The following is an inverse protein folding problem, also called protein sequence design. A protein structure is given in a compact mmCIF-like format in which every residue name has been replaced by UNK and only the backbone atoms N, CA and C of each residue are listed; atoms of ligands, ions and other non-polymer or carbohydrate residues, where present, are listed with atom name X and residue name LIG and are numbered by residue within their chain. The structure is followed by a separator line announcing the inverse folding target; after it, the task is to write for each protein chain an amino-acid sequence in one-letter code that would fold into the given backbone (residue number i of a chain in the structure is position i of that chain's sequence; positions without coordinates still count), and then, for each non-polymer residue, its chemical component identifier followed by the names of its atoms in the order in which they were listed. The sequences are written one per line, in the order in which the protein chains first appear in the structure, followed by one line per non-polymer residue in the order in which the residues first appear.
data_IF_128301850227
#
_entry.id   IF_128301850227
#
_cell.length_a   1.000
_cell.length_b   1.000
_cell.length_c   1.000
_cell.angle_alpha   90.00
_cell.angle_beta   90.00
_cell.angle_gamma   90.00
#
_symmetry.space_group_name_H-M   'P 1'
#
loop_
_entity.id
_entity.type
_entity.pdbx_description
1 polymer ?
#
# COMPACT_ATOMS: atom_id res chain seq x y z
N UNK A 1 -8.96 19.25 -15.28
CA UNK A 1 -8.12 17.87 -14.92
C UNK A 1 -7.69 17.81 -13.02
N UNK A 2 -7.54 18.53 -12.53
CA UNK A 2 -7.00 18.50 -10.87
C UNK A 2 -8.53 18.19 -10.35
N UNK A 3 -9.30 18.44 -10.53
CA UNK A 3 -10.96 18.96 -9.65
C UNK A 3 -11.53 17.47 -10.19
N UNK A 4 -11.89 17.23 -10.92
CA UNK A 4 -12.31 16.08 -11.55
C UNK A 4 -11.58 15.18 -11.14
N UNK A 5 -10.40 14.56 -10.78
CA UNK A 5 -9.85 13.70 -10.14
C UNK A 5 -9.82 14.08 -8.07
N UNK A 6 -9.69 15.33 -7.84
CA UNK A 6 -10.45 14.75 -6.46
C UNK A 6 -11.74 15.42 -6.44
N UNK A 7 -13.19 15.31 -7.17
CA UNK A 7 -14.29 14.79 -7.36
C UNK A 7 -14.60 13.53 -7.03
N UNK A 8 -13.64 12.42 -8.09
CA UNK A 8 -13.85 11.11 -8.10
C UNK A 8 -13.37 10.31 -7.26
N UNK A 9 -12.32 10.83 -6.51
CA UNK A 9 -12.08 10.55 -4.98
C UNK A 9 -13.20 10.78 -3.93
N UNK A 10 -13.43 11.82 -4.31
CA UNK A 10 -14.74 11.99 -3.13
C UNK A 10 -15.80 10.84 -3.33
N UNK A 11 -15.97 10.82 -4.59
CA UNK A 11 -17.27 9.77 -4.83
C UNK A 11 -16.44 8.42 -4.30
N UNK A 12 -15.77 8.06 -4.42
CA UNK A 12 -15.22 6.28 -4.03
C UNK A 12 -15.10 6.57 -2.26
N UNK A 13 -14.85 7.82 -1.55
CA UNK A 13 -14.73 7.72 -0.31
C UNK A 13 -16.51 7.60 0.07
N UNK A 14 -16.89 8.12 -0.56
CA UNK A 14 -18.92 8.04 -0.34
C UNK A 14 -18.94 7.20 -0.90
N UNK A 15 -18.55 6.15 -1.72
CA UNK A 15 -18.81 4.50 -2.21
C UNK A 15 -18.83 3.81 -0.56
N UNK A 16 -17.42 3.79 -0.32
CA UNK A 16 -17.11 3.21 1.42
C UNK A 16 -17.90 3.78 2.48
N UNK A 17 -17.94 5.45 2.40
CA UNK A 17 -18.94 4.99 3.31
C UNK A 17 -20.27 4.89 3.55
N UNK A 18 -21.03 4.66 2.82
CA UNK A 18 -22.15 3.97 2.42
C UNK A 18 -22.10 2.74 2.95
N UNK A 19 -21.38 2.46 1.88
CA UNK A 19 -21.49 0.38 1.53
C UNK A 19 -20.95 -0.27 3.05
N UNK A 20 -19.77 0.03 3.07
CA UNK A 20 -18.54 -0.63 4.05
C UNK A 20 -18.42 0.07 5.53
N UNK A 21 -18.84 1.56 5.55
CA UNK A 21 -18.34 2.14 6.74
C UNK A 21 -19.46 1.49 7.68
N UNK A 22 -18.96 0.97 9.32
CA UNK A 22 -20.10 0.54 10.08
C UNK A 22 -19.82 0.39 11.46
N UNK A 23 -20.55 1.05 12.28
CA UNK A 23 -20.26 0.94 13.82
C UNK A 23 -19.85 -0.83 14.65
N UNK A 24 -18.81 -0.90 15.04
CA UNK A 24 -18.27 -1.60 15.80
C UNK A 24 -19.39 -2.26 16.58
N UNK A 25 -20.08 -3.24 16.69
CA UNK A 25 -21.02 -3.96 17.86
C UNK A 25 -22.25 -3.12 18.32
N UNK A 26 -22.58 -2.09 17.46
CA UNK A 26 -23.35 -0.84 17.28
C UNK A 26 -22.63 0.12 18.62
N UNK A 27 -21.42 0.35 19.09
CA UNK A 27 -20.50 0.66 20.16
C UNK A 27 -20.84 2.29 19.34
N UNK A 28 -21.15 2.84 19.69
CA UNK A 28 -21.01 4.79 19.80
C UNK A 28 -19.30 5.14 19.85
N UNK A 29 -19.61 6.04 18.93
CA UNK A 29 -17.96 6.65 18.08
C UNK A 29 -17.16 5.80 17.59
N UNK A 30 -17.67 4.66 17.01
CA UNK A 30 -16.87 3.33 16.75
C UNK A 30 -16.97 3.48 15.16
N UNK A 31 -16.16 3.01 14.36
CA UNK A 31 -16.38 3.05 13.08
C UNK A 31 -15.17 2.11 12.40
N UNK A 32 -15.33 0.72 11.52
CA UNK A 32 -14.59 0.16 11.18
C UNK A 32 -15.75 -0.32 9.57
N UNK A 33 -14.98 -0.93 8.43
CA UNK A 33 -15.39 -1.40 7.39
C UNK A 33 -15.90 -2.59 7.53
N UNK A 34 -16.73 -3.22 6.74
CA UNK A 34 -16.85 -4.67 6.55
C UNK A 34 -16.37 -5.08 5.22
N UNK A 35 -16.25 -6.21 5.48
CA UNK A 35 -15.54 -7.01 4.21
C UNK A 35 -15.74 -7.28 2.94
N UNK A 36 -17.52 -6.96 2.86
CA UNK A 36 -18.05 -7.34 1.66
C UNK A 36 -19.32 -6.49 1.81
N UNK A 37 -19.60 -5.71 0.66
CA UNK A 37 -21.20 -5.31 -0.07
C UNK A 37 -21.36 -6.01 -0.64
N UNK A 38 -22.57 -6.48 -1.06
CA UNK A 38 -23.63 -6.17 -0.05
C UNK A 38 -23.31 -7.04 0.89
N UNK A 39 -23.51 -6.54 2.22
CA UNK A 39 -22.61 -7.46 3.73
C UNK A 39 -23.75 -8.32 4.24
N UNK A 40 -22.90 -9.52 4.54
CA UNK A 40 -24.12 -11.44 5.23
C UNK A 40 -24.31 -10.39 6.51
N UNK A 41 -24.91 -11.17 7.20
CA UNK A 41 -25.51 -10.98 8.85
C UNK A 41 -23.75 -11.16 9.57
N UNK A 42 -22.90 -12.21 8.88
CA UNK A 42 -21.47 -12.16 9.76
C UNK A 42 -21.15 -11.10 9.16
N UNK A 43 -20.77 -10.07 8.24
CA UNK A 43 -20.09 -9.46 7.98
C UNK A 43 -20.59 -8.22 9.11
N UNK A 44 -21.50 -7.75 8.93
CA UNK A 44 -22.23 -6.64 9.88
C UNK A 44 -21.66 -7.15 11.40
N UNK A 45 -21.72 -8.09 12.02
CA UNK A 45 -21.59 -8.09 13.23
C UNK A 45 -19.24 -8.21 13.47
N UNK A 46 -19.10 -7.91 12.42
CA UNK A 46 -17.39 -8.29 12.21
C UNK A 46 -16.88 -9.47 12.97
N UNK A 47 -17.58 -10.78 12.73
CA UNK A 47 -17.22 -12.08 13.05
C UNK A 47 -16.26 -12.70 11.83
N UNK A 48 -16.22 -11.73 10.37
CA UNK A 48 -14.87 -11.77 9.71
C UNK A 48 -14.48 -10.35 9.94
N UNK A 49 -13.22 -10.10 10.08
CA UNK A 49 -12.39 -9.25 10.34
C UNK A 49 -11.05 -9.85 10.05
N UNK A 50 -10.31 -8.31 8.84
CA UNK A 50 -8.96 -8.62 8.26
C UNK A 50 -8.02 -7.16 8.82
N UNK A 51 -7.27 -7.67 9.82
CA UNK A 51 -6.41 -6.77 10.60
C UNK A 51 -5.94 -5.75 9.75
N UNK A 52 -5.43 -6.11 8.44
CA UNK A 52 -4.35 -5.04 7.44
C UNK A 52 -5.18 -4.56 6.25
N UNK A 53 -6.96 -4.89 6.09
CA UNK A 53 -7.77 -4.30 5.11
C UNK A 53 -7.99 -3.13 5.65
N UNK A 54 -8.05 -2.97 7.39
CA UNK A 54 -8.81 -1.69 8.17
C UNK A 54 -6.92 -1.00 8.88
N UNK A 55 -6.23 -1.29 8.34
CA UNK A 55 -5.01 -0.63 8.07
C UNK A 55 -5.15 0.12 6.92
N UNK A 56 -5.51 -0.34 5.92
CA UNK A 56 -5.49 -0.12 4.55
C UNK A 56 -7.19 1.04 4.42
N UNK A 57 -7.60 0.52 4.73
CA UNK A 57 -8.88 1.77 4.94
C UNK A 57 -8.59 2.97 5.94
N UNK A 58 -8.01 2.52 7.28
CA UNK A 58 -7.61 4.09 7.88
C UNK A 58 -6.56 4.83 6.69
N UNK A 59 -5.57 4.19 6.40
CA UNK A 59 -4.75 4.95 5.04
C UNK A 59 -5.26 5.75 4.16
N UNK A 60 -6.68 5.42 3.35
CA UNK A 60 -7.14 5.82 3.01
C UNK A 60 -8.04 7.12 3.13
N UNK A 61 -8.31 6.86 4.32
CA UNK A 61 -8.98 7.60 5.17
C UNK A 61 -8.33 9.04 5.20
N UNK A 62 -7.38 8.86 5.70
CA UNK A 62 -6.03 9.52 5.46
C UNK A 62 -5.82 10.57 4.60
N UNK A 63 -5.65 9.60 3.40
CA UNK A 63 -5.44 10.22 2.33
C UNK A 63 -6.63 11.35 1.82
N UNK A 64 -8.39 11.19 2.15
CA UNK A 64 -9.00 11.94 1.84
C UNK A 64 -8.57 13.38 2.53
N UNK A 65 -8.62 13.01 3.70
CA UNK A 65 -8.47 14.03 5.10
C UNK A 65 -7.03 14.93 4.85
N UNK A 66 -6.08 14.35 4.51
CA UNK A 66 -5.12 15.17 3.51
C UNK A 66 -5.38 16.00 2.49
N UNK A 67 -6.13 15.53 1.89
CA UNK A 67 -6.42 16.08 0.60
C UNK A 67 -7.86 17.47 0.59
N UNK A 68 -8.30 16.79 1.14
CA UNK A 68 -9.47 17.86 1.90
C UNK A 68 -10.00 17.96 3.04
N UNK A 69 -9.39 18.92 4.15
CA UNK A 69 -9.79 18.49 5.49
C UNK A 69 -11.00 18.78 6.10
N UNK A 70 -11.61 17.93 6.31
CA UNK A 70 -13.24 18.45 7.04
C UNK A 70 -13.46 17.66 8.61
N UNK A 71 -13.86 18.22 9.73
CA UNK A 71 -14.54 17.73 11.08
C UNK A 71 -14.55 16.30 10.66
N UNK A 72 -15.71 15.91 9.75
CA UNK A 72 -16.41 15.06 9.32
C UNK A 72 -15.20 13.63 9.07
N UNK A 73 -14.49 14.03 8.36
CA UNK A 73 -13.19 12.71 8.19
C UNK A 73 -12.02 12.67 9.24
N UNK A 74 -11.84 13.83 9.90
CA UNK A 74 -11.30 13.68 11.04
C UNK A 74 -12.36 13.02 12.03
N UNK A 75 -12.92 13.03 12.57
CA UNK A 75 -13.94 12.59 13.19
C UNK A 75 -13.86 10.74 12.86
N UNK A 76 -14.20 10.60 11.71
CA UNK A 76 -14.29 9.19 10.88
C UNK A 76 -12.71 8.83 11.26
N UNK A 77 -11.72 9.26 11.26
CA UNK A 77 -10.35 8.47 11.41
C UNK A 77 -10.22 8.17 13.69
N UNK A 78 -10.55 9.23 14.10
CA UNK A 78 -11.22 9.32 15.50
C UNK A 78 -11.58 8.07 16.15
N UNK A 79 -13.01 7.30 15.34
CA UNK A 79 -14.00 6.35 15.45
C UNK A 79 -13.50 5.39 15.01
N UNK A 80 -12.64 5.03 13.56
CA UNK A 80 -11.52 4.03 13.19
C UNK A 80 -10.63 3.77 14.01
N UNK A 81 -9.79 4.45 13.94
CA UNK A 81 -8.67 4.33 15.32
C UNK A 81 -9.19 3.27 16.95
N UNK A 82 -10.51 4.20 17.13
CA UNK A 82 -10.97 3.50 18.00
C UNK A 82 -11.86 2.42 18.12
N UNK A 83 -12.27 2.18 17.08
CA UNK A 83 -12.37 0.86 16.42
C UNK A 83 -11.72 -0.61 16.30
N UNK A 84 -10.50 -0.35 15.86
CA UNK A 84 -9.55 -1.00 15.67
C UNK A 84 -9.18 -1.53 16.87
N UNK A 85 -8.59 -0.58 18.17
CA UNK A 85 -8.26 -0.83 19.23
C UNK A 85 -8.94 -1.63 20.40
N UNK A 86 -10.51 -1.30 19.75
CA UNK A 86 -11.47 -2.38 20.91
C UNK A 86 -11.86 -3.84 20.14
N UNK A 87 -11.69 -3.68 18.94
CA UNK A 87 -11.57 -5.04 17.59
C UNK A 87 -10.77 -5.39 18.93
N UNK A 88 -9.48 -5.77 18.89
CA UNK A 88 -8.24 -6.15 18.30
C UNK A 88 -8.00 -7.01 20.41
N UNK A 89 -8.95 -6.51 21.48
CA UNK A 89 -9.00 -6.80 22.87
C UNK A 89 -8.07 -6.70 23.58
N UNK A 90 -6.98 -7.93 23.28
CA UNK A 90 -5.63 -7.74 24.13
C UNK A 90 -4.51 -7.32 23.23
N UNK A 91 -4.97 -6.16 22.22
CA UNK A 91 -4.12 -5.01 21.98
C UNK A 91 -3.51 -5.27 20.31
N UNK A 92 -2.42 -3.96 20.32
CA UNK A 92 -2.36 -4.55 18.92
C UNK A 92 -1.39 -5.33 18.36
N UNK A 93 -0.27 -5.65 19.45
CA UNK A 93 1.02 -6.49 19.09
C UNK A 93 0.59 -7.56 19.35
N UNK A 94 -0.51 -8.13 19.36
CA UNK A 94 -1.30 -9.63 19.85
C UNK A 94 -1.08 -10.30 18.40
N UNK A 95 -1.56 -9.72 17.65
CA UNK A 95 -1.73 -10.28 16.07
C UNK A 95 -0.37 -10.92 16.10
N UNK A 96 -0.29 -12.26 15.09
CA UNK A 96 1.11 -13.09 15.33
C UNK A 96 1.58 -12.79 13.66
N UNK A 97 0.78 -11.97 12.78
CA UNK A 97 1.46 -11.24 11.79
C UNK A 97 2.50 -10.27 11.18
N UNK A 98 3.55 -10.58 11.03
CA UNK A 98 4.37 -9.15 11.35
C UNK A 98 3.90 -7.97 9.72
N UNK A 99 3.19 -8.16 8.61
CA UNK A 99 2.69 -7.88 7.68
C UNK A 99 1.34 -7.19 8.47
N UNK A 100 0.54 -7.86 8.89
CA UNK A 100 -0.33 -7.21 9.10
C UNK A 100 0.08 -6.00 10.15
N UNK A 101 0.86 -5.80 10.93
CA UNK A 101 1.50 -5.14 12.44
C UNK A 101 1.99 -3.66 11.18
N UNK A 102 2.93 -4.27 10.54
CA UNK A 102 3.72 -3.22 9.56
C UNK A 102 2.75 -2.49 8.64
N UNK A 103 1.69 -2.84 7.88
CA UNK A 103 0.44 -2.21 7.55
C UNK A 103 -0.26 -1.35 8.53
N UNK A 104 -0.78 -1.84 9.63
CA UNK A 104 -1.38 -0.75 10.32
C UNK A 104 -0.07 0.33 11.32
N UNK A 105 0.84 0.00 11.61
CA UNK A 105 2.31 0.89 11.84
C UNK A 105 1.85 2.19 10.56
N UNK A 106 2.60 1.21 9.50
CA UNK A 106 3.08 2.74 8.90
C UNK A 106 1.30 3.76 8.75
N UNK A 107 -0.13 2.81 8.69
CA UNK A 107 -1.06 3.86 8.30
C UNK A 107 -1.57 4.61 9.70
N UNK A 108 -1.05 4.06 11.09
CA UNK A 108 -0.95 5.24 12.01
C UNK A 108 -0.11 5.41 12.32
N UNK A 109 1.42 5.87 11.78
CA UNK A 109 1.89 7.09 11.55
C UNK A 109 1.33 8.12 11.15
N UNK A 110 1.02 7.64 9.79
CA UNK A 110 0.82 8.68 8.44
C UNK A 110 -0.36 9.32 9.31
N UNK A 111 -1.07 8.84 9.96
CA UNK A 111 -2.28 9.71 10.88
C UNK A 111 -1.59 11.12 10.93
N UNK A 112 -0.11 11.43 11.61
CA UNK A 112 0.20 12.55 11.49
C UNK A 112 0.00 13.64 10.95
N UNK A 113 -0.08 13.10 9.13
CA UNK A 113 -0.08 14.33 8.04
C UNK A 113 -1.54 15.03 8.36
N UNK A 114 -2.35 14.18 9.34
CA UNK A 114 -3.83 15.02 8.88
C UNK A 114 -3.91 16.66 10.40
N UNK A 115 -4.62 17.58 9.85
CA UNK A 115 -4.25 19.03 10.43
C UNK A 115 -4.81 18.46 12.03
N UNK A 116 -4.07 18.92 13.08
CA UNK A 116 -4.90 18.18 14.86
C UNK A 116 -4.31 17.06 15.16
N UNK A 117 -3.70 16.01 14.19
CA UNK A 117 -3.68 14.66 14.46
C UNK A 117 -1.87 14.58 15.23
N UNK A 118 -2.00 13.61 16.24
CA UNK A 118 -0.67 13.03 16.36
C UNK A 118 -1.02 11.55 16.06
N UNK A 119 0.45 11.05 16.25
CA UNK A 119 0.82 9.62 15.99
C UNK A 119 -0.20 8.87 17.55
N UNK A 120 -1.11 7.87 17.68
CA UNK A 120 -1.57 7.02 18.10
C UNK A 120 -0.66 6.58 19.19
N UNK A 121 -0.80 6.65 20.70
CA UNK A 121 0.28 6.48 21.52
C UNK A 121 0.53 4.39 21.89
N UNK A 122 -0.49 3.38 20.82
CA UNK A 122 -0.35 2.48 20.81
C UNK A 122 0.60 2.18 19.02
N UNK A 123 0.85 3.02 18.71
CA UNK A 123 2.03 2.74 17.57
C UNK A 123 2.85 2.56 17.84
N UNK A 124 3.87 3.42 18.38
CA UNK A 124 5.62 3.08 18.90
C UNK A 124 5.57 1.66 19.72
N UNK A 125 4.29 1.32 20.45
CA UNK A 125 4.63 -0.07 20.96
C UNK A 125 4.70 -1.35 19.88
N UNK A 126 3.79 -0.96 18.98
CA UNK A 126 3.60 -1.80 17.85
C UNK A 126 4.86 -1.83 17.10
N UNK A 127 5.64 -0.84 16.40
CA UNK A 127 6.72 -0.26 15.89
C UNK A 127 8.01 -1.18 16.69
N UNK A 128 8.15 -1.23 17.90
CA UNK A 128 8.68 -1.83 18.62
C UNK A 128 8.77 -3.48 18.96
N UNK A 129 7.22 -3.83 18.76
CA UNK A 129 7.08 -5.06 18.58
C UNK A 129 7.69 -5.94 17.30
N UNK A 130 7.63 -4.82 15.82
CA UNK A 130 7.81 -6.03 14.75
C UNK A 130 9.33 -5.69 14.62
N UNK A 131 10.10 -4.48 15.13
CA UNK A 131 11.81 -4.41 15.34
C UNK A 131 11.99 -5.80 16.03
N UNK A 132 11.58 -6.29 17.12
CA UNK A 132 11.92 -7.11 18.29
C UNK A 132 11.68 -8.02 17.38
N UNK A 133 10.99 -8.54 16.09
CA UNK A 133 10.73 -9.61 15.88
C UNK A 133 11.43 -10.03 14.40
N UNK A 134 12.61 -9.17 14.45
CA UNK A 134 13.13 -9.79 13.18
C UNK A 134 14.31 -11.04 13.61
N UNK A 135 14.49 -11.79 12.63
CA UNK A 135 14.83 -13.48 13.05
C UNK A 135 16.56 -13.34 13.30
N UNK A 136 17.25 -13.70 14.15
CA UNK A 136 18.63 -13.46 14.67
C UNK A 136 19.36 -13.89 13.60
N UNK A 137 19.46 -14.80 13.29
CA UNK A 137 20.12 -15.71 12.09
C UNK A 137 20.04 -14.52 10.33
N UNK A 138 18.57 -14.73 9.95
CA UNK A 138 18.48 -14.13 8.78
C UNK A 138 18.86 -12.50 8.43
N UNK A 139 18.37 -11.75 9.79
CA UNK A 139 18.73 -10.20 10.19
C UNK A 139 16.84 -9.70 9.26
N UNK A 140 15.82 -10.74 8.96
CA UNK A 140 14.67 -10.71 8.32
C UNK A 140 13.77 -10.59 8.87
N UNK A 141 12.37 -10.17 9.31
CA UNK A 141 11.04 -10.87 9.61
C UNK A 141 10.74 -11.88 8.86
N UNK A 142 10.37 -13.46 9.40
CA UNK A 142 9.48 -14.32 9.31
C UNK A 142 7.75 -13.49 9.16
N UNK A 143 7.22 -14.06 8.38
CA UNK A 143 5.47 -13.58 7.98
C UNK A 143 4.82 -13.62 9.25
N UNK A 144 5.14 -14.67 10.10
CA UNK A 144 4.28 -14.98 11.42
C UNK A 144 5.75 -15.25 12.47
N UNK A 145 4.62 -15.27 13.75
CA UNK A 145 5.56 -15.50 14.71
C UNK A 145 5.66 -17.04 14.75
N UNK A 146 7.10 -17.41 14.80
CA UNK A 146 7.92 -18.93 14.85
C UNK A 146 7.01 -19.63 13.55
N UNK A 147 7.55 -18.91 12.40
CA UNK A 147 7.64 -19.65 10.90
C UNK A 147 8.55 -19.77 10.40
N UNK A 148 9.23 -19.95 9.54
CA UNK A 148 10.30 -20.30 8.71
C UNK A 148 9.87 -19.55 6.80
N UNK A 149 9.13 -18.66 7.65
CA UNK A 149 8.45 -18.22 5.21
C UNK A 149 9.42 -16.56 5.78
N UNK A 150 9.76 -15.70 4.80
CA UNK A 150 10.32 -14.40 4.86
C UNK A 150 9.88 -13.81 3.61
N UNK A 151 8.98 -13.21 3.83
CA UNK A 151 8.28 -12.40 2.47
C UNK A 151 8.03 -10.99 2.53
N UNK A 152 8.30 -10.50 1.10
CA UNK A 152 8.75 -9.12 1.20
C UNK A 152 7.28 -8.71 1.59
N UNK A 153 5.99 -8.79 1.56
CA UNK A 153 4.76 -8.40 2.35
C UNK A 153 5.31 -8.02 3.85
N UNK A 154 6.17 -8.59 4.65
CA UNK A 154 6.25 -8.17 5.58
C UNK A 154 7.63 -7.41 5.56
N UNK A 155 8.30 -7.62 4.68
CA UNK A 155 9.94 -6.62 4.97
C UNK A 155 9.78 -5.54 4.70
N UNK A 156 8.99 -5.54 3.07
CA UNK A 156 9.28 -4.27 2.98
C UNK A 156 7.98 -2.74 3.28
N UNK A 157 7.16 -3.46 3.61
CA UNK A 157 6.69 -2.11 5.11
C UNK A 157 7.54 -2.08 6.00
N UNK A 158 8.14 -3.33 6.46
CA UNK A 158 9.16 -2.69 7.89
C UNK A 158 10.28 -1.93 7.55
N UNK A 159 10.54 -2.39 6.21
CA UNK A 159 11.73 -1.32 5.80
C UNK A 159 11.04 0.13 5.90
N UNK A 160 10.00 0.36 5.22
CA UNK A 160 9.49 1.75 5.25
C UNK A 160 9.12 2.58 6.47
N UNK A 161 8.54 1.63 7.36
CA UNK A 161 8.77 1.81 8.52
C UNK A 161 10.25 2.46 9.53
N UNK A 162 11.16 1.75 9.28
CA UNK A 162 12.29 1.21 9.62
C UNK A 162 12.95 2.92 9.18
N UNK A 163 12.82 3.29 8.33
CA UNK A 163 13.53 4.01 7.31
C UNK A 163 12.83 5.24 7.65
N UNK A 164 11.43 5.55 7.94
CA UNK A 164 10.81 6.52 8.17
C UNK A 164 10.82 6.82 9.88
N UNK A 165 11.36 5.59 11.06
CA UNK A 165 11.73 5.83 11.98
C UNK A 165 13.33 6.13 12.80
N UNK A 166 13.85 6.90 12.20
CA UNK A 166 15.53 6.69 12.15
C UNK A 166 16.39 5.56 12.57
N UNK A 167 15.66 4.29 10.94
CA UNK A 167 16.38 3.47 11.37
C UNK A 167 17.23 2.67 10.23
N UNK A 168 17.76 3.51 9.76
CA UNK A 168 18.54 3.41 8.59
C UNK A 168 19.26 2.11 8.17
N UNK A 169 19.57 1.90 8.84
CA UNK A 169 20.77 0.47 9.01
C UNK A 169 19.80 -0.69 8.65
N UNK A 170 18.96 -0.51 9.77
CA UNK A 170 18.03 -1.99 9.46
C UNK A 170 16.98 -2.07 7.85
N UNK A 171 16.87 -0.92 7.74
CA UNK A 171 15.62 -0.52 6.56
C UNK A 171 16.66 -0.86 5.06
N UNK A 172 17.77 -0.76 5.41
CA UNK A 172 18.65 -1.03 4.32
C UNK A 172 18.75 -2.75 4.27
N UNK A 173 19.31 -3.08 5.24
CA UNK A 173 19.57 -4.81 5.31
C UNK A 173 18.50 -5.57 4.96
N UNK A 174 16.73 -5.03 5.43
CA UNK A 174 15.75 -5.87 5.42
C UNK A 174 15.75 -5.62 3.53
N UNK A 175 16.15 -4.30 3.11
CA UNK A 175 15.69 -4.28 1.10
C UNK A 175 16.69 -4.73 0.45
N UNK A 176 17.98 -4.97 1.27
CA UNK A 176 19.25 -5.56 0.58
C UNK A 176 18.87 -7.45 0.56
N UNK A 177 18.48 -7.64 1.83
CA UNK A 177 17.66 -9.23 1.45
C UNK A 177 16.61 -9.55 0.47
N UNK A 178 15.89 -8.41 -0.11
CA UNK A 178 14.29 -8.58 -1.10
C UNK A 178 15.40 -8.83 -2.17
N UNK A 179 16.38 -7.66 -2.56
CA UNK A 179 17.55 -7.36 -4.14
C UNK A 179 18.07 -8.93 -4.11
N UNK A 180 18.96 -9.30 -2.91
CA UNK A 180 19.60 -10.04 -3.04
C UNK A 180 19.07 -11.77 -3.53
N UNK A 181 17.78 -11.87 -2.82
CA UNK A 181 17.24 -13.59 -2.77
C UNK A 181 15.70 -13.20 -3.74
N UNK A 182 15.14 -11.82 -4.07
CA UNK A 182 14.28 -11.83 -4.38
C UNK A 182 13.34 -11.48 -5.71
N UNK A 183 14.66 -10.75 -6.62
CA UNK A 183 14.76 -9.87 -8.02
C UNK A 183 14.85 -11.85 -9.05
N UNK A 184 13.55 -11.32 -9.73
CA UNK A 184 13.58 -12.47 -10.87
C UNK A 184 14.28 -11.89 -12.04
N UNK A 185 14.75 -12.62 -13.43
CA UNK A 185 15.09 -12.18 -14.58
C UNK A 185 14.52 -11.04 -15.24
N UNK A 186 12.78 -10.65 -14.86
CA UNK A 186 12.76 -9.58 -15.74
C UNK A 186 12.83 -7.85 -14.74
N UNK A 187 13.49 -8.12 -13.57
CA UNK A 187 13.59 -7.05 -12.66
C UNK A 187 12.67 -7.29 -12.06
N UNK A 188 11.63 -8.08 -11.46
CA UNK A 188 10.32 -7.66 -11.03
C UNK A 188 10.63 -8.60 -9.43
N UNK A 189 9.95 -8.33 -8.33
CA UNK A 189 10.43 -8.65 -7.14
C UNK A 189 9.05 -9.91 -6.93
N UNK A 190 9.77 -11.50 -6.08
CA UNK A 190 8.90 -12.06 -5.74
C UNK A 190 8.45 -12.07 -4.52
N UNK A 191 7.67 -13.45 -3.78
CA UNK A 191 6.65 -12.96 -2.95
C UNK A 191 7.53 -13.58 -1.56
N UNK A 192 8.73 -14.33 -1.33
CA UNK A 192 9.39 -14.66 -0.81
C UNK A 192 10.05 -16.13 -0.72
N UNK A 193 10.81 -16.34 0.64
CA UNK A 193 11.89 -17.61 0.72
C UNK A 193 11.38 -18.17 1.91
N UNK A 194 11.25 -19.56 1.70
CA UNK A 194 10.69 -20.79 2.66
C UNK A 194 12.15 -21.25 3.07
N UNK A 195 12.32 -21.02 4.28
CA UNK A 195 13.35 -22.10 4.71
C UNK A 195 12.57 -23.57 5.27
N UNK A 196 13.38 -24.32 4.59
CA UNK A 196 13.71 -26.10 4.43
C UNK A 196 14.00 -26.93 5.18
N UNK A 197 13.87 -28.04 5.39
CA UNK A 197 15.09 -29.12 6.08
C UNK A 197 16.01 -28.95 4.80
N UNK A 198 15.76 -29.15 3.57
CA UNK A 198 16.50 -29.54 2.21
C UNK A 198 17.15 -28.03 1.60
N UNK A 199 16.80 -27.11 2.27
CA UNK A 199 17.20 -25.35 1.81
C UNK A 199 16.49 -24.55 1.96
N UNK A 200 16.71 -23.46 1.34
CA UNK A 200 15.97 -22.44 0.80
C UNK A 200 14.90 -22.76 -0.10
N UNK A 201 13.75 -22.39 -0.32
CA UNK A 201 12.80 -22.71 -1.42
C UNK A 201 11.88 -20.91 -1.80
N UNK A 202 12.17 -20.97 -2.87
CA UNK A 202 11.69 -19.67 -3.44
C UNK A 202 10.68 -19.43 -4.14
N UNK A 203 9.65 -18.74 -3.11
CA UNK A 203 8.13 -18.36 -3.56
C UNK A 203 8.13 -17.41 -4.81
N UNK A 204 8.09 -17.89 -5.54
CA UNK A 204 8.11 -17.07 -7.23
C UNK A 204 7.34 -16.34 -7.84
N UNK A 205 5.75 -16.07 -6.98
CA UNK A 205 4.95 -15.72 -7.29
C UNK A 205 5.09 -13.74 -7.15
N UNK A 206 4.74 -13.26 -8.29
CA UNK A 206 4.94 -12.03 -8.72
C UNK A 206 3.89 -11.20 -8.63
N UNK A 207 3.90 -10.38 -7.49
CA UNK A 207 2.45 -9.42 -7.07
C UNK A 207 2.33 -8.14 -6.91
N UNK A 208 1.85 -7.32 -7.14
CA UNK A 208 1.49 -5.64 -7.60
C UNK A 208 2.33 -5.00 -6.26
N UNK A 209 1.96 -5.54 -5.20
CA UNK A 209 1.77 -5.19 -4.07
C UNK A 209 3.50 -4.68 -3.73
N UNK A 210 4.17 -6.07 -3.92
CA UNK A 210 5.78 -6.06 -3.50
C UNK A 210 6.00 -6.02 -4.01
N UNK A 211 5.94 -5.01 -5.60
CA UNK A 211 6.99 -4.30 -6.22
C UNK A 211 6.69 -2.85 -5.70
N UNK A 212 5.41 -2.37 -5.02
CA UNK A 212 4.99 -1.17 -4.23
C UNK A 212 6.03 -0.35 -3.21
N UNK A 213 6.04 -2.16 -2.16
CA UNK A 213 6.46 -1.66 -1.02
C UNK A 213 8.24 -1.58 -1.14
N UNK A 214 8.60 -2.36 -1.99
CA UNK A 214 10.28 -2.00 -2.14
C UNK A 214 10.65 -1.05 -3.03
N UNK A 215 9.47 -0.36 -3.91
CA UNK A 215 9.58 1.56 -4.56
C UNK A 215 9.51 1.98 -3.19
N UNK A 216 8.75 2.09 -2.19
CA UNK A 216 8.35 2.60 -1.12
C UNK A 216 9.79 2.60 0.11
N UNK A 217 10.03 1.30 -0.14
CA UNK A 217 11.36 1.40 0.95
C UNK A 217 12.88 1.97 -0.24
N UNK A 218 13.18 1.90 -0.62
CA UNK A 218 13.88 2.41 -1.66
C UNK A 218 13.83 4.09 -1.74
N UNK A 219 12.83 4.57 -1.99
CA UNK A 219 12.42 5.95 -2.48
C UNK A 219 12.49 6.79 -0.55
N UNK A 220 12.45 6.09 0.51
CA UNK A 220 12.24 6.39 1.77
C UNK A 220 13.76 6.20 2.41
N UNK A 221 14.68 5.16 2.17
CA UNK A 221 15.94 4.67 2.28
C UNK A 221 17.00 5.74 1.09
N UNK A 222 16.86 6.17 0.02
CA UNK A 222 17.05 7.49 -0.91
C UNK A 222 16.67 8.62 -0.11
N UNK A 223 15.90 9.25 0.53
CA UNK A 223 15.56 10.20 0.52
C UNK A 223 16.57 10.42 2.37
N UNK A 224 16.65 9.36 3.26
CA UNK A 224 17.13 9.24 4.34
C UNK A 224 18.58 9.68 4.08
N UNK A 225 19.30 8.90 2.73
CA UNK A 225 20.84 8.71 2.67
C UNK A 225 21.18 9.98 2.54
N UNK A 226 20.42 11.01 1.56
CA UNK A 226 20.29 12.38 1.18
C UNK A 226 20.43 13.38 1.79
N UNK A 227 19.35 13.01 3.29
CA UNK A 227 19.14 14.11 4.16
C UNK A 227 20.63 13.65 5.28
N UNK A 228 21.11 12.29 5.32
CA UNK A 228 22.59 12.05 6.09
C UNK A 228 23.85 13.02 5.68
N UNK A 229 23.46 12.90 4.04
CA UNK A 229 24.25 13.60 3.25
C UNK A 229 24.92 15.26 3.55
N UNK A 230 23.84 15.78 3.91
CA UNK A 230 23.73 17.22 3.60
C UNK A 230 22.93 17.41 2.56
N UNK A 231 22.16 17.08 1.71
CA UNK A 231 22.16 17.34 0.16
C UNK A 231 20.78 17.78 0.79
N UNK A 232 20.44 18.87 -0.35
CA UNK A 232 18.97 19.70 -0.18
C UNK A 232 18.26 18.94 -1.55
N UNK A 233 16.68 19.03 -1.45
CA UNK A 233 15.92 17.88 -2.05
C UNK A 233 16.15 19.06 -3.60
N UNK A 234 16.65 17.91 -4.06
CA UNK A 234 16.88 18.60 -5.86
C UNK A 234 17.99 18.88 -5.98
N UNK A 235 18.69 18.80 -5.44
CA UNK A 235 20.56 19.92 -5.45
C UNK A 235 20.87 18.74 -6.58
N UNK A 236 21.70 18.66 -7.08
CA UNK A 236 22.10 18.24 -8.43
C UNK A 236 23.38 17.63 -7.84
N UNK A 237 23.91 16.30 -7.66
CA UNK A 237 25.29 15.79 -7.37
C UNK A 237 26.48 15.82 -8.33
N UNK A 238 27.13 16.70 -7.76
CA UNK A 238 28.47 17.82 -9.32
C UNK A 238 28.96 18.11 -9.03
N UNK A 239 30.09 17.58 -7.90
CA UNK A 239 30.89 17.51 -7.07
C UNK A 239 31.83 15.85 -6.73
N UNK A 240 33.16 15.86 -7.06
CA UNK A 240 34.28 14.71 -5.88
C UNK A 240 33.50 14.38 -5.13
N UNK A 241 33.72 15.68 -4.26
CA UNK A 241 33.66 15.04 -2.58
C UNK A 241 32.34 14.66 -1.97
N UNK A 242 31.37 14.71 -3.47
CA UNK A 242 29.87 14.16 -3.09
C UNK A 242 29.78 12.77 -3.26
N UNK A 243 30.88 12.03 -3.98
CA UNK A 243 30.69 10.78 -5.23
C UNK A 243 30.59 9.67 -4.12
N UNK A 244 31.80 10.11 -2.97
CA UNK A 244 31.39 8.55 -1.76
C UNK A 244 30.63 8.74 -0.95
N UNK A 245 30.04 10.04 -0.65
CA UNK A 245 28.26 10.41 0.17
C UNK A 245 27.63 9.98 -0.89
N UNK A 246 27.35 9.77 -2.09
CA UNK A 246 26.28 9.42 -3.00
C UNK A 246 26.23 7.95 -3.34
N UNK A 247 27.13 7.37 -3.47
CA UNK A 247 27.04 6.11 -4.39
C UNK A 247 26.12 4.97 -3.45
N UNK A 248 25.95 4.95 -2.11
CA UNK A 248 24.86 4.58 -1.31
C UNK A 248 23.86 5.03 -1.86
N UNK A 249 23.43 6.20 -1.89
CA UNK A 249 22.38 6.82 -2.54
C UNK A 249 22.06 6.45 -4.28
N UNK A 250 23.09 6.36 -4.92
CA UNK A 250 22.71 6.12 -6.36
C UNK A 250 22.05 4.42 -6.36
N UNK A 251 22.97 3.37 -5.82
CA UNK A 251 21.96 2.47 -5.70
C UNK A 251 20.90 2.21 -5.59
N UNK A 252 19.93 2.43 -4.43
CA UNK A 252 19.13 2.84 -4.45
C UNK A 252 17.73 3.22 -5.03
N UNK A 253 18.51 4.71 -5.71
CA UNK A 253 17.63 5.28 -6.88
C UNK A 253 17.96 4.27 -8.14
N UNK A 254 18.92 3.61 -8.57
CA UNK A 254 19.15 2.81 -9.34
C UNK A 254 18.26 1.72 -9.68
N UNK A 255 18.06 0.82 -8.32
CA UNK A 255 17.34 -0.05 -7.91
C UNK A 255 15.61 0.45 -8.09
N UNK A 256 15.49 1.70 -7.88
CA UNK A 256 14.32 1.41 -7.90
C UNK A 256 13.78 2.36 -9.74
N UNK A 257 14.32 3.06 -10.07
CA UNK A 257 14.28 2.91 -11.35
C UNK A 257 14.09 1.62 -12.33
N UNK A 258 14.77 0.72 -12.03
CA UNK A 258 14.85 -0.70 -13.01
C UNK A 258 13.75 -1.14 -12.77
N UNK A 259 13.18 -1.22 -11.38
CA UNK A 259 12.32 -1.84 -10.67
C UNK A 259 11.09 -0.92 -11.38
N UNK A 260 10.69 0.37 -11.60
CA UNK A 260 9.47 0.93 -12.07
C UNK A 260 9.56 0.49 -13.81
N UNK A 261 10.68 0.83 -14.53
CA UNK A 261 10.66 0.13 -15.75
C UNK A 261 10.26 -1.48 -15.99
N UNK A 262 10.68 -2.02 -15.44
CA UNK A 262 10.11 -3.80 -14.87
C UNK A 262 8.62 -3.71 -14.99
N UNK A 263 7.89 -2.87 -14.01
CA UNK A 263 6.68 -2.75 -13.88
C UNK A 263 5.93 -2.03 -15.08
N UNK A 264 6.52 -0.94 -15.46
CA UNK A 264 5.87 -0.46 -16.58
C UNK A 264 6.07 -1.45 -17.46
N UNK A 265 6.78 -2.43 -17.97
CA UNK A 265 7.01 -3.32 -19.04
C UNK A 265 6.30 -4.68 -18.85
N UNK A 266 6.43 -5.09 -17.57
CA UNK A 266 5.90 -6.70 -17.42
C UNK A 266 4.63 -6.32 -16.98
N UNK A 267 4.20 -5.73 -15.92
CA UNK A 267 2.60 -5.82 -15.73
C UNK A 267 1.93 -4.16 -15.63
N UNK A 268 2.27 -3.51 -16.60
CA UNK A 268 1.16 -2.79 -17.64
C UNK A 268 0.89 -3.29 -19.08
N UNK A 269 -0.36 -2.67 -19.54
CA UNK A 269 -0.65 -2.70 -21.02
C UNK A 269 0.47 -1.63 -21.60
N UNK A 270 0.34 -1.54 -22.90
CA UNK A 270 1.13 -0.64 -23.78
C UNK A 270 0.50 1.12 -23.47
N UNK A 271 -0.86 0.95 -22.93
CA UNK A 271 -1.19 2.43 -22.87
C UNK A 271 -0.75 2.72 -21.39
N UNK A 272 -0.26 1.82 -20.55
CA UNK A 272 0.23 1.84 -19.13
C UNK A 272 -1.07 1.69 -17.86
N UNK A 273 -2.00 1.01 -18.33
CA UNK A 273 -2.91 0.69 -17.13
C UNK A 273 -2.26 -1.26 -16.66
N UNK A 274 -2.48 -0.86 -15.06
CA UNK A 274 -1.38 -1.91 -14.37
C UNK A 274 -2.90 -3.16 -14.80
N UNK A 275 -2.03 -3.76 -15.30
CA UNK A 275 -3.22 -5.51 -15.80
C UNK A 275 -2.94 -6.67 -14.90
N UNK A 276 -2.12 -6.58 -13.72
CA UNK A 276 -1.91 -7.93 -12.92
C UNK A 276 -3.20 -8.95 -12.35
N UNK A 277 -3.47 -9.69 -13.05
CA UNK A 277 -4.40 -10.58 -12.12
C UNK A 277 -4.53 -10.99 -11.18
N UNK A 278 -5.02 -10.04 -9.76
CA UNK A 278 -5.20 -10.41 -8.98
C UNK A 278 -6.06 -11.07 -8.07
N UNK A 279 -7.27 -10.89 -8.37
CA UNK A 279 -8.37 -11.02 -8.11
C UNK A 279 -8.88 -10.28 -6.58
N UNK A 280 -9.99 -10.89 -6.05
CA UNK A 280 -10.53 -10.41 -4.94
C UNK A 280 -10.01 -10.58 -3.73
N UNK A 281 -10.67 -10.92 -2.63
CA UNK A 281 -9.81 -11.05 -1.24
C UNK A 281 -8.12 -10.67 -1.15
N UNK A 282 -7.68 -11.26 -0.32
CA UNK A 282 -6.03 -10.06 -0.06
C UNK A 282 -5.92 -10.01 -1.32
N UNK A 283 -6.11 -10.59 -2.65
CA UNK A 283 -5.97 -9.49 -3.87
C UNK A 283 -6.02 -8.38 -4.42
N UNK A 284 -7.00 -8.02 -4.24
CA UNK A 284 -7.84 -6.90 -4.27
C UNK A 284 -7.20 -5.83 -4.02
N UNK A 285 -6.29 -6.33 -2.74
CA UNK A 285 -5.75 -4.73 -1.92
C UNK A 285 -3.75 -4.26 -2.97
N UNK A 286 -4.07 -5.20 -3.65
CA UNK A 286 -2.36 -5.14 -4.77
C UNK A 286 -1.73 -4.19 -5.03
N UNK A 287 -2.88 -4.22 -6.25
CA UNK A 287 -2.59 -3.05 -7.55
C UNK A 287 -2.68 -1.24 -6.61
N UNK A 288 -3.86 -1.48 -5.53
CA UNK A 288 -3.87 -0.32 -4.85
C UNK A 288 -2.76 0.19 -4.25
N UNK A 289 -1.82 -0.68 -3.31
CA UNK A 289 -0.35 -0.81 -2.57
C UNK A 289 0.06 -0.16 -3.73
N UNK A 290 0.74 -1.01 -4.87
CA UNK A 290 1.29 -0.75 -6.28
C UNK A 290 1.48 0.99 -6.46
N UNK A 291 0.47 1.03 -6.62
CA UNK A 291 -0.16 2.43 -7.13
C UNK A 291 -0.20 3.58 -6.05
N UNK A 292 0.03 3.62 -5.01
CA UNK A 292 0.42 4.47 -3.43
C UNK A 292 1.93 4.88 -3.78
N UNK A 293 3.11 3.86 -3.93
CA UNK A 293 4.48 4.05 -4.42
C UNK A 293 4.68 4.36 -5.47
N UNK A 294 3.74 3.96 -6.70
CA UNK A 294 4.27 5.23 -7.62
C UNK A 294 3.84 6.09 -7.92
N UNK A 295 2.73 6.97 -7.28
CA UNK A 295 2.39 8.29 -6.38
C UNK A 295 3.31 8.68 -6.16
N UNK A 296 4.15 7.99 -4.52
CA UNK A 296 5.09 8.74 -3.83
C UNK A 296 6.18 8.89 -5.04
N UNK A 297 6.78 7.86 -5.69
CA UNK A 297 7.73 7.99 -6.45
C UNK A 297 7.78 9.44 -7.53
N UNK A 298 6.72 9.47 -8.20
CA UNK A 298 6.13 10.38 -9.40
C UNK A 298 6.43 11.76 -8.50
N UNK A 299 6.48 11.87 -6.75
CA UNK A 299 5.78 12.78 -6.55
C UNK A 299 7.55 13.37 -6.19
N UNK A 300 7.87 12.57 -5.17
CA UNK A 300 9.41 12.77 -4.40
C UNK A 300 10.60 12.96 -4.85
N UNK A 301 10.49 11.31 -6.15
CA UNK A 301 11.84 11.14 -6.34
C UNK A 301 12.21 11.83 -6.65
N UNK A 302 14.20 13.19 -6.19
CA UNK A 302 14.35 13.86 -6.67
C UNK A 302 14.69 13.82 -8.10
N UNK A 303 14.57 15.56 -8.49
CA UNK A 303 14.65 15.80 -9.94
C UNK A 303 15.88 16.13 -10.54
N UNK A 304 16.57 16.03 -10.21
CA UNK A 304 18.20 16.17 -10.41
C UNK A 304 18.75 15.77 -11.51
N UNK A 305 18.12 14.46 -12.01
CA UNK A 305 18.67 13.53 -13.39
C UNK A 305 17.94 13.69 -14.56
N UNK A 306 18.43 13.55 -15.74
CA UNK A 306 17.15 13.25 -16.38
C UNK A 306 16.65 12.19 -16.17
N UNK A 307 17.17 11.05 -16.40
CA UNK A 307 16.81 9.75 -15.90
C UNK A 307 15.75 9.78 -14.88
N UNK A 308 16.07 10.25 -13.48
CA UNK A 308 15.35 10.54 -12.40
C UNK A 308 13.87 11.34 -13.00
N UNK A 309 14.01 12.20 -13.40
CA UNK A 309 12.59 13.24 -14.09
C UNK A 309 11.89 11.76 -15.06
N UNK A 310 12.83 11.48 -16.25
CA UNK A 310 11.96 10.37 -17.03
C UNK A 310 11.07 9.04 -16.03
N UNK A 311 11.81 8.95 -14.88
CA UNK A 311 11.08 7.80 -13.93
C UNK A 311 9.61 7.81 -13.39
N UNK A 312 9.94 9.38 -12.48
CA UNK A 312 8.49 9.69 -12.51
C UNK A 312 7.92 10.14 -13.45
N UNK A 313 8.13 10.32 -14.59
CA UNK A 313 6.61 10.42 -16.04
C UNK A 313 6.49 9.15 -15.88
N UNK A 314 7.00 7.93 -15.50
CA UNK A 314 6.77 6.97 -15.98
C UNK A 314 5.85 6.49 -14.71
N UNK A 315 6.13 6.59 -13.47
CA UNK A 315 4.90 6.26 -12.63
C UNK A 315 3.96 7.13 -12.38
N UNK A 316 4.20 8.05 -12.69
CA UNK A 316 2.77 9.32 -13.34
C UNK A 316 1.97 8.68 -14.32
N UNK A 317 2.71 8.33 -15.20
CA UNK A 317 1.80 7.84 -16.75
C UNK A 317 1.14 6.56 -15.54
N UNK A 318 1.63 5.37 -15.16
CA UNK A 318 1.21 4.39 -14.57
C UNK A 318 -0.05 4.67 -13.57
N UNK A 319 0.14 5.31 -13.27
CA UNK A 319 -1.24 6.17 -12.02
C UNK A 319 -2.22 6.70 -12.96
N UNK A 320 -2.06 7.59 -13.64
CA UNK A 320 -3.33 8.42 -14.53
C UNK A 320 -3.98 7.18 -15.43
N UNK A 321 -3.06 6.71 -16.17
CA UNK A 321 -4.12 5.70 -17.08
C UNK A 321 -4.82 4.20 -16.73
N UNK A 322 -3.89 4.20 -15.57
CA UNK A 322 -5.05 2.71 -14.89
C UNK A 322 -6.36 3.80 -13.85
N UNK A 323 -6.15 4.71 -13.53
CA UNK A 323 -7.21 5.86 -12.75
C UNK A 323 -8.40 5.88 -14.29
N UNK A 324 -7.73 6.35 -15.20
CA UNK A 324 -8.79 6.68 -16.59
C UNK A 324 -9.56 5.31 -16.49
N UNK A 325 -8.78 4.42 -17.10
CA UNK A 325 -9.28 2.95 -17.59
C UNK A 325 -10.80 2.68 -16.25
N UNK A 326 -9.86 2.55 -14.83
CA UNK A 326 -10.79 2.00 -14.03
C UNK A 326 -12.06 2.85 -13.77
N UNK A 327 -11.58 3.93 -13.61
CA UNK A 327 -12.97 5.07 -14.03
C UNK A 327 -13.78 5.07 -15.02
N UNK A 328 -13.20 4.49 -15.96
CA UNK A 328 -14.44 3.98 -17.36
C UNK A 328 -15.12 2.71 -17.33
N UNK A 329 -14.78 2.10 -16.80
CA UNK A 329 -14.56 0.12 -16.52
C UNK A 329 -15.77 0.14 -15.14
N UNK A 330 -16.00 1.63 -14.19
CA UNK A 330 -16.55 1.27 -12.92
C UNK A 330 -17.93 1.08 -13.17
N UNK A 331 -18.53 0.11 -12.63
CA UNK A 331 -19.90 0.27 -12.74
C UNK A 331 -20.59 1.84 -11.48
N UNK A 332 -21.56 1.97 -11.46
CA UNK A 332 -22.43 2.86 -11.43
C UNK A 332 -23.88 2.47 -10.51
N UNK A 333 -24.05 2.44 -9.44
CA UNK A 333 -25.07 1.80 -8.21
C UNK A 333 -25.14 2.90 -7.29
N UNK A 334 -26.55 3.68 -7.43
CA UNK A 334 -27.56 4.84 -7.32
C UNK A 334 -26.14 6.25 -6.69
N UNK A 335 -25.56 6.54 -8.03
CA UNK A 335 -24.78 7.34 -8.02
C UNK A 335 -22.91 7.38 -7.87
N UNK A 336 -23.03 5.96 -7.27
CA UNK A 336 -21.36 5.69 -6.80
C UNK A 336 -20.76 4.89 -7.37
N UNK A 337 -19.14 4.88 -7.33
CA UNK A 337 -18.26 4.12 -8.33
C UNK A 337 -18.68 2.61 -7.57
N UNK A 338 -18.54 1.42 -8.11
CA UNK A 338 -18.01 -0.14 -7.71
C UNK A 338 -16.81 -0.31 -9.03
N UNK A 339 -15.46 -0.51 -7.90
CA UNK A 339 -14.24 -0.76 -9.03
C UNK A 339 -14.51 -2.17 -9.11
N UNK A 340 -13.59 -2.39 -10.35
CA UNK A 340 -13.81 -3.86 -10.84
C UNK A 340 -12.06 -4.18 -10.62
N UNK A 341 -12.19 -5.65 -10.07
CA UNK A 341 -10.45 -6.08 -9.72
C UNK A 341 -9.92 -6.51 -10.92
N UNK A 342 -10.26 -6.38 -11.91
CA UNK A 342 -9.31 -6.42 -13.60
C UNK A 342 -9.67 -4.66 -13.56
N UNK A 343 -8.43 -3.78 -13.91
CA UNK A 343 -8.50 -2.53 -13.93
C UNK A 343 -8.67 -2.51 -15.72
N UNK A 344 -9.33 -3.38 -16.45
CA UNK A 344 -8.95 -3.37 -18.24
C UNK A 344 -10.19 -3.57 -18.98
N UNK A 345 -11.03 -3.61 -17.38
CA UNK A 345 -12.27 -4.83 -17.83
C UNK A 345 -13.80 -3.85 -17.28
N UNK A 346 -14.99 -4.15 -17.85
CA UNK A 346 -15.75 -3.61 -17.04
C UNK A 346 -15.92 -4.56 -15.72
N UNK A 347 -16.49 -3.78 -14.35
CA UNK A 347 -16.73 -4.68 -13.55
C UNK A 347 -18.36 -4.96 -13.12
N UNK A 348 -17.86 -6.22 -12.40
CA UNK A 348 -19.54 -7.24 -12.31
C UNK A 348 -20.09 -6.36 -11.33
N UNK A 349 -21.71 -6.83 -11.36
CA UNK A 349 -22.67 -6.22 -10.18
C UNK A 349 -22.64 -6.80 -9.14
N UNK A 350 -22.31 -6.42 -7.88
CA UNK A 350 -22.36 -7.13 -7.40
C UNK A 350 -23.65 -7.51 -6.50
N UNK A 351 -23.31 -9.30 -6.37
CA UNK A 351 -24.89 -10.08 -5.82
C UNK A 351 -24.32 -10.67 -5.28
N UNK A 352 -25.80 -10.95 -4.08
CA UNK A 352 -25.38 -12.19 -3.15
C UNK A 352 -25.55 -13.59 -3.87
N UNK A 353 -24.28 -14.11 -4.33
CA UNK A 353 -24.47 -15.38 -5.00
C UNK A 353 -23.16 -15.96 -4.56
N UNK A 354 -22.77 -17.13 -4.49
CA UNK A 354 -21.97 -17.92 -4.32
C UNK A 354 -20.90 -18.13 -3.18
N UNK A 355 -19.58 -18.73 -2.85
CA UNK A 355 -19.14 -19.00 -1.58
C UNK A 355 -18.43 -17.55 -1.32
N UNK A 356 -18.68 -17.03 -0.11
CA UNK A 356 -18.22 -15.56 0.53
C UNK A 356 -16.52 -15.61 0.68
N UNK A 357 -15.56 -15.23 0.48
CA UNK A 357 -14.12 -15.26 0.75
C UNK A 357 -13.69 -15.97 2.05
N UNK A 358 -13.31 -16.88 2.22
CA UNK A 358 -12.66 -17.42 3.33
C UNK A 358 -11.49 -17.34 3.99
N UNK A 359 -11.06 -17.00 4.78
CA UNK A 359 -9.31 -16.98 5.29
C UNK A 359 -9.30 -18.54 5.87
N UNK A 360 -8.15 -18.99 5.01
CA UNK A 360 -7.31 -20.29 5.12
C UNK A 360 -6.28 -19.91 5.31
N UNK A 361 -5.38 -20.21 6.31
CA UNK A 361 -4.39 -20.01 6.87
C UNK A 361 -3.67 -18.60 6.63
N UNK A 362 -4.46 -17.78 6.97
CA UNK A 362 -4.31 -16.21 7.24
C UNK A 362 -4.10 -15.61 6.19
N UNK A 363 -4.90 -16.52 4.47
CA UNK A 363 -5.14 -15.62 3.41
C UNK A 363 -6.40 -15.29 3.15
N UNK A 364 -6.78 -14.70 2.64
CA UNK A 364 -8.45 -14.56 2.28
C UNK A 364 -8.27 -14.87 1.10
N UNK A 365 -9.14 -15.30 0.86
CA UNK A 365 -9.13 -15.94 -0.52
C UNK A 365 -11.02 -15.16 -1.52
N UNK A 366 -10.53 -14.71 -2.82
CA UNK A 366 -11.36 -13.79 -3.50
C UNK A 366 -13.15 -14.60 -3.24
N UNK A 367 -13.85 -13.58 -3.07
CA UNK A 367 -15.24 -13.50 -3.51
C UNK A 367 -15.53 -14.38 -4.97
N UNK A 368 -16.54 -14.61 -5.10
CA UNK A 368 -17.06 -15.26 -6.49
C UNK A 368 -17.01 -13.74 -7.67
N UNK A 369 -17.64 -13.04 -6.71
CA UNK A 369 -17.92 -11.40 -7.84
C UNK A 369 -16.36 -10.79 -7.14
N UNK A 370 -15.08 -10.48 -6.92
CA UNK A 370 -14.49 -9.93 -6.87
C UNK A 370 -15.26 -8.43 -5.83
N UNK A 371 -15.63 -7.62 -6.67
CA UNK A 371 -16.26 -6.30 -6.62
C UNK A 371 -16.75 -5.96 -5.28
N UNK A 372 -17.52 -7.63 -4.97
CA UNK A 372 -17.85 -7.16 -3.48
C UNK A 372 -16.97 -6.89 -2.41
N UNK A 373 -15.88 -7.32 -2.77
CA UNK A 373 -14.47 -7.31 -1.21
C UNK A 373 -14.48 -5.73 -1.17
N UNK A 374 -14.31 -5.12 -0.35
CA UNK A 374 -13.33 -4.46 0.61
C UNK A 374 -12.06 -3.99 0.12
N UNK A 375 -11.56 -5.00 -0.09
CA UNK A 375 -10.20 -5.00 -0.64
C UNK A 375 -9.95 -4.07 -2.13
N UNK A 376 -11.31 -4.76 -3.37
CA UNK A 376 -10.90 -4.40 -4.25
C UNK A 376 -11.35 -2.77 -4.11
N UNK A 377 -12.56 -2.54 -3.63
CA UNK A 377 -12.62 -1.01 -3.52
C UNK A 377 -11.86 -0.08 -2.54
N UNK A 378 -11.46 -0.50 -2.03
CA UNK A 378 -9.95 0.45 -1.46
C UNK A 378 -9.00 0.44 -2.57
N UNK A 379 -8.50 -0.61 -3.24
CA UNK A 379 -7.69 0.12 -3.90
C UNK A 379 -8.06 0.67 -5.11
N UNK A 380 -9.29 0.81 -5.56
CA UNK A 380 -10.27 2.03 -6.55
C UNK A 380 -9.76 3.13 -5.57
N UNK A 381 -9.85 3.12 -4.54
CA UNK A 381 -9.95 4.41 -3.86
C UNK A 381 -8.84 5.06 -3.56
N UNK A 382 -7.66 4.04 -3.64
CA UNK A 382 -6.31 4.62 -3.75
C UNK A 382 -6.05 5.04 -4.73
N UNK A 383 -6.79 4.40 -5.80
CA UNK A 383 -5.76 4.85 -7.20
C UNK A 383 -6.31 6.16 -7.45
N UNK A 384 -8.07 6.70 -6.94
CA UNK A 384 -8.43 8.00 -7.33
C UNK A 384 -7.92 9.30 -6.55
N UNK A 385 -7.29 8.70 -5.02
CA UNK A 385 -6.18 9.62 -4.32
C UNK A 385 -4.99 9.83 -4.61
N UNK A 386 -4.36 8.64 -5.55
CA UNK A 386 -3.19 8.68 -5.87
C UNK A 386 -3.34 10.08 -7.45
N UNK A 387 -4.38 9.50 -8.04
CA UNK A 387 -4.44 10.14 -9.42
C UNK A 387 -4.82 11.99 -8.73
N UNK A 388 -5.19 12.18 -8.00
CA UNK A 388 -5.52 13.24 -7.12
C UNK A 388 -4.26 14.14 -6.78
N UNK A 389 -3.73 13.40 -6.49
CA UNK A 389 -2.26 13.97 -5.96
C UNK A 389 -1.37 14.39 -7.04
N UNK A 390 -0.71 13.11 -8.35
CA UNK A 390 -0.15 13.25 -9.14
C UNK A 390 -1.10 14.18 -9.93
N UNK A 391 -2.14 14.62 -10.34
CA UNK A 391 -2.92 15.18 -11.42
C UNK A 391 -2.71 16.65 -10.90
N UNK A 392 -2.67 16.73 -9.08
CA UNK A 392 -2.26 18.37 -8.56
C UNK A 392 -0.91 18.71 -9.20
N UNK A 393 -0.17 17.96 -9.09
CA UNK A 393 1.22 18.03 -9.36
C UNK A 393 1.93 18.90 -10.82
N UNK A 394 0.53 18.67 -12.18
CA UNK A 394 1.16 18.92 -13.04
C UNK A 394 0.90 18.14 -14.05
N UNK A 395 0.98 16.84 -13.65
CA UNK A 395 1.45 15.79 -14.21
C UNK A 395 -0.05 15.55 -15.15
N UNK A 396 -0.21 15.14 -16.52
CA UNK A 396 -1.50 14.65 -17.17
C UNK A 396 -1.53 13.61 -18.19
N UNK A 397 -2.46 12.95 -18.68
CA UNK A 397 -3.09 11.73 -19.58
C UNK A 397 -3.70 12.11 -20.09
N UNK A 398 -2.35 12.21 -21.66
CA UNK A 398 -3.33 12.47 -22.97
C UNK A 398 -3.37 11.17 -23.53
N UNK A 399 -4.73 10.37 -23.05
CA UNK A 399 -4.63 9.22 -23.44
C UNK A 399 -4.50 8.51 -25.31
#
# INVERSE_FOLDING_TARGET
MQEKWAHRADLAEAAIDERHASRLWLLPRTNLAVVAWPPTTRDKVFLRWHYWWQAHYLDCLVDAAVRRPTPARQQRIRRTLRGIRIRNLRGLTANRYYDDKAWLALAGARVKEVKKFRVPKAIRPLESNIIAGADNLTGVLPWRTNETFYNVPTNGPAAIMMARTERLERAIGLTDWIFDNLINEQGLVMDGVRLRMHGPEIVRDVHPYCQGVTLGACLEISEKLRERAGLEPGQPITGIDDAEKVEHLMLWVTRLRELVHAVAKDMATPAGVIDAHTGGGDGGLFKGILVRYLAEVALRLSEDTPLNRATRKIAARLVLASAESVWRHRLEIDGLPVFGADWTTDANLPRNAGVVGTSIAGAVRSSEIPERDLSVQLSGWMLMEAAARVSAAGYTYNG
#
